data_IF_516853868340
#
_entry.id   IF_516853868340
#
_cell.length_a   1.000
_cell.length_b   1.000
_cell.length_c   1.000
_cell.angle_alpha   90.00
_cell.angle_beta   90.00
_cell.angle_gamma   90.00
#
_symmetry.space_group_name_H-M   'P 1'
#
loop_
_entity.id
_entity.type
_entity.pdbx_description
1 polymer ?
#
# COMPACT_ATOMS: atom_id res chain seq x y z
N UNK A 1 -3.23 17.39 -9.11
CA UNK A 1 -4.02 16.18 -8.67
C UNK A 1 -4.79 16.27 -7.34
N UNK A 2 -5.99 15.62 -7.70
CA UNK A 2 -7.02 16.17 -6.49
C UNK A 2 -6.36 14.54 -5.20
N UNK A 3 -6.07 15.27 -4.38
CA UNK A 3 -5.16 14.76 -2.74
C UNK A 3 -6.41 14.38 -2.23
N UNK A 4 -7.73 14.82 -2.00
CA UNK A 4 -8.83 14.33 -1.36
C UNK A 4 -9.10 13.34 -0.51
N UNK A 5 -8.96 12.51 -1.84
CA UNK A 5 -8.61 10.93 -1.25
C UNK A 5 -7.76 10.24 -0.28
N UNK A 6 -6.73 11.02 -0.30
CA UNK A 6 -5.14 10.63 0.88
C UNK A 6 -5.84 11.28 2.10
N UNK A 7 -7.20 12.11 2.11
CA UNK A 7 -7.71 12.62 3.83
C UNK A 7 -7.98 11.55 4.71
N UNK A 8 -8.80 10.53 3.87
CA UNK A 8 -9.49 9.14 4.37
C UNK A 8 -9.12 7.87 3.52
N UNK A 9 -7.70 7.25 3.82
CA UNK A 9 -6.92 6.33 3.25
C UNK A 9 -7.54 5.06 2.90
N UNK A 10 -8.08 4.65 4.65
CA UNK A 10 -8.55 3.28 5.16
C UNK A 10 -10.16 3.50 4.59
N UNK A 11 -11.00 4.24 4.56
CA UNK A 11 -12.47 4.39 4.41
C UNK A 11 -12.61 3.75 2.79
N UNK A 12 -11.89 5.21 2.23
CA UNK A 12 -11.59 4.94 0.60
C UNK A 12 -11.23 3.79 0.12
N UNK A 13 -10.06 2.76 0.78
CA UNK A 13 -9.88 1.69 0.37
C UNK A 13 -10.81 0.64 0.60
N UNK A 14 -11.58 0.55 1.85
CA UNK A 14 -12.50 -0.47 1.86
C UNK A 14 -13.88 -0.64 1.73
N UNK A 15 -14.05 0.77 0.66
CA UNK A 15 -14.92 1.23 -0.04
C UNK A 15 -14.98 1.07 -1.45
N UNK A 16 -13.50 0.67 -2.01
CA UNK A 16 -14.02 0.61 -3.07
C UNK A 16 -13.06 -0.91 -3.45
N UNK A 17 -11.50 -0.66 -3.70
CA UNK A 17 -10.55 -1.86 -3.90
C UNK A 17 -10.78 -3.08 -3.40
N UNK A 18 -11.14 -2.28 -1.63
CA UNK A 18 -11.48 -3.27 -0.65
C UNK A 18 -12.08 -3.84 -0.23
N UNK A 19 -13.19 -3.72 -0.89
CA UNK A 19 -14.80 -3.67 -0.70
C UNK A 19 -15.30 -5.07 -0.67
N UNK A 20 -14.76 -6.11 -1.50
CA UNK A 20 -15.06 -7.45 -1.35
C UNK A 20 -14.60 -7.75 -0.12
N UNK A 21 -12.97 -7.33 0.68
CA UNK A 21 -12.84 -8.24 1.63
C UNK A 21 -13.64 -7.35 2.99
N UNK A 22 -13.37 -5.94 2.85
CA UNK A 22 -13.74 -5.21 4.21
C UNK A 22 -15.54 -5.63 4.49
N UNK A 23 -15.20 -5.26 6.35
CA UNK A 23 -16.64 -5.54 7.06
C UNK A 23 -17.50 -4.20 7.09
N UNK A 24 -18.62 -4.18 7.42
CA UNK A 24 -18.99 -3.04 7.83
C UNK A 24 -20.29 -2.28 6.86
N UNK A 25 -20.67 -1.51 6.96
CA UNK A 25 -21.62 -0.34 6.03
C UNK A 25 -21.38 1.07 5.74
N UNK A 26 -22.58 1.94 5.60
CA UNK A 26 -21.76 3.24 5.15
C UNK A 26 -21.38 4.21 5.88
N UNK A 27 -21.63 3.44 7.23
CA UNK A 27 -21.00 4.66 8.39
C UNK A 27 -19.63 4.16 9.24
N UNK A 28 -18.94 3.05 8.82
CA UNK A 28 -18.30 2.35 9.24
C UNK A 28 -17.58 1.71 8.95
N UNK A 29 -16.67 1.30 8.47
CA UNK A 29 -15.78 -0.30 7.69
C UNK A 29 -14.30 -0.76 8.40
N UNK A 30 -14.05 -1.69 8.26
CA UNK A 30 -12.67 -2.64 8.84
C UNK A 30 -12.26 -3.08 7.99
N UNK A 31 -11.06 -3.59 7.96
CA UNK A 31 -10.67 -5.07 7.78
C UNK A 31 -10.73 -6.29 8.29
N UNK A 32 -10.96 -7.61 8.42
CA UNK A 32 -11.31 -8.93 8.92
C UNK A 32 -10.00 -8.62 9.93
N UNK A 33 -10.21 -8.91 10.84
CA UNK A 33 -9.28 -9.22 12.41
C UNK A 33 -8.02 -9.97 11.84
N UNK A 34 -8.09 -11.05 10.95
CA UNK A 34 -6.90 -11.56 10.70
C UNK A 34 -6.19 -11.02 10.14
N UNK A 35 -6.25 -9.58 9.09
CA UNK A 35 -6.04 -9.33 8.07
C UNK A 35 -5.27 -8.16 8.94
N UNK A 36 -5.56 -7.14 9.89
CA UNK A 36 -5.31 -6.33 10.47
C UNK A 36 -6.50 -5.42 11.38
N UNK A 37 -6.11 -4.29 12.32
CA UNK A 37 -6.78 -3.35 13.04
C UNK A 37 -7.82 -2.48 12.41
N UNK A 38 -7.02 -2.65 10.84
CA UNK A 38 -7.08 -0.53 10.60
C UNK A 38 -8.73 -1.11 10.07
N UNK A 39 -9.39 0.36 10.40
CA UNK A 39 -10.88 0.65 10.26
C UNK A 39 -10.80 1.78 9.88
N UNK A 40 -11.86 2.64 8.78
CA UNK A 40 -12.42 3.55 8.31
C UNK A 40 -13.81 3.87 8.67
N UNK A 41 -13.91 5.49 8.91
CA UNK A 41 -15.32 5.69 9.02
C UNK A 41 -15.92 6.95 8.02
N UNK A 42 -16.79 7.33 7.57
CA UNK A 42 -17.87 8.02 6.75
C UNK A 42 -17.18 9.59 7.43
N UNK A 43 -17.25 9.59 8.50
CA UNK A 43 -17.05 10.68 9.32
C UNK A 43 -16.80 10.76 11.20
N UNK A 44 -16.61 11.90 12.18
CA UNK A 44 -16.54 11.70 13.23
C UNK A 44 -17.69 11.46 14.17
N UNK A 45 -19.14 11.14 13.57
CA UNK A 45 -20.36 11.23 14.15
C UNK A 45 -20.39 10.26 15.21
N UNK A 46 -21.47 10.43 15.95
CA UNK A 46 -22.04 8.96 16.87
C UNK A 46 -22.60 8.02 16.42
N UNK A 47 -23.14 8.26 14.96
CA UNK A 47 -23.63 7.03 13.92
C UNK A 47 -22.72 6.34 13.48
N UNK A 48 -21.20 6.86 12.96
CA UNK A 48 -20.21 6.35 12.47
C UNK A 48 -19.87 5.50 13.85
N UNK A 49 -19.26 5.96 15.05
CA UNK A 49 -18.80 5.25 16.50
C UNK A 49 -19.44 4.44 16.76
N UNK A 50 -20.71 4.39 16.81
CA UNK A 50 -21.76 3.05 17.07
C UNK A 50 -21.59 2.07 16.23
N UNK A 51 -22.02 2.41 14.66
CA UNK A 51 -21.33 0.96 13.73
C UNK A 51 -20.69 0.21 14.18
N UNK A 52 -19.22 1.55 14.24
CA UNK A 52 -17.41 0.71 14.40
C UNK A 52 -17.60 0.21 15.56
N UNK A 53 -18.37 0.53 16.72
CA UNK A 53 -18.32 -0.15 18.19
C UNK A 53 -18.68 -1.69 17.66
N UNK A 54 -19.72 -1.73 17.28
CA UNK A 54 -20.19 -3.07 16.70
C UNK A 54 -19.50 -3.71 16.06
N UNK A 55 -18.54 -3.25 15.20
CA UNK A 55 -17.65 -4.11 14.16
C UNK A 55 -16.45 -4.44 14.98
N UNK A 56 -15.73 -3.41 15.86
CA UNK A 56 -14.74 -4.01 16.93
C UNK A 56 -15.16 -5.42 17.28
N UNK A 57 -16.15 -5.26 18.21
CA UNK A 57 -16.91 -6.62 18.80
C UNK A 57 -15.56 -6.47 19.86
N UNK A 58 -14.92 -7.71 20.34
CA UNK A 58 -14.15 -7.48 21.52
C UNK A 58 -12.67 -7.28 20.88
N UNK A 59 -12.56 -6.94 19.82
CA UNK A 59 -11.18 -6.18 18.88
C UNK A 59 -11.27 -4.96 19.23
N UNK A 60 -9.64 -4.67 19.34
CA UNK A 60 -9.36 -2.94 19.04
C UNK A 60 -8.95 -2.96 17.49
N UNK A 61 -9.25 -1.79 17.32
CA UNK A 61 -8.95 -1.01 16.03
C UNK A 61 -8.80 0.24 15.44
N UNK A 62 -7.93 0.43 14.95
CA UNK A 62 -6.98 1.36 14.51
C UNK A 62 -7.74 2.62 13.41
N UNK A 63 -7.76 3.70 14.07
CA UNK A 63 -8.07 4.82 12.73
C UNK A 63 -7.09 5.89 12.90
N UNK A 64 -6.74 6.43 11.46
CA UNK A 64 -5.99 7.45 10.71
C UNK A 64 -7.96 8.72 10.56
N UNK A 65 -7.29 9.88 11.49
CA UNK A 65 -7.95 10.91 10.98
C UNK A 65 -7.05 12.21 10.87
N UNK A 66 -7.53 13.14 10.46
CA UNK A 66 -6.67 14.38 10.29
C UNK A 66 -7.32 15.49 11.80
N UNK A 67 -8.54 15.11 12.43
CA UNK A 67 -8.72 15.96 13.68
C UNK A 67 -8.35 14.50 14.70
N UNK A 68 -8.57 15.55 15.68
CA UNK A 68 -8.06 14.70 17.18
C UNK A 68 -9.46 13.49 17.22
N UNK A 69 -9.39 12.00 17.15
CA UNK A 69 -10.24 10.99 17.56
C UNK A 69 -10.66 11.11 18.99
N UNK A 70 -12.29 11.42 19.29
CA UNK A 70 -12.17 11.64 20.36
C UNK A 70 -14.06 11.14 20.30
N UNK A 71 -13.93 9.80 20.04
CA UNK A 71 -15.26 9.13 19.65
C UNK A 71 -15.99 9.15 20.92
N UNK A 72 -17.79 9.51 20.94
CA UNK A 72 -18.27 9.42 22.58
C UNK A 72 -18.95 7.85 22.47
N UNK A 73 -19.15 8.12 23.84
CA UNK A 73 -19.58 6.87 24.50
C UNK A 73 -18.81 5.91 25.18
N UNK A 74 -18.82 4.58 25.20
CA UNK A 74 -17.94 3.17 25.73
C UNK A 74 -17.21 2.84 24.36
N UNK A 75 -15.68 3.99 24.97
CA UNK A 75 -14.33 3.63 24.07
C UNK A 75 -13.43 3.78 24.89
N UNK A 76 -12.28 2.65 25.03
CA UNK A 76 -11.34 2.96 25.57
C UNK A 76 -9.82 2.74 24.68
N UNK A 77 -9.24 4.14 24.88
CA UNK A 77 -8.05 4.47 23.99
C UNK A 77 -7.36 3.23 24.67
N UNK A 78 -6.41 2.72 24.07
CA UNK A 78 -5.12 1.48 23.90
C UNK A 78 -4.29 2.50 24.24
N UNK A 79 -4.22 3.25 22.46
CA UNK A 79 -2.96 4.33 22.58
C UNK A 79 -2.91 5.00 20.89
N UNK A 80 -2.63 6.25 21.05
CA UNK A 80 -2.54 7.55 20.69
C UNK A 80 -0.88 8.01 19.54
N UNK A 81 -1.28 8.43 18.42
CA UNK A 81 0.14 8.43 17.81
C UNK A 81 -0.12 9.87 16.65
N UNK A 82 1.08 9.84 16.38
CA UNK A 82 0.89 10.57 14.94
C UNK A 82 1.66 10.06 14.11
N UNK A 83 0.88 9.96 13.01
CA UNK A 83 1.70 9.51 11.58
C UNK A 83 1.60 10.45 10.76
N UNK A 84 3.17 10.73 10.03
CA UNK A 84 2.86 11.38 8.75
C UNK A 84 2.32 10.30 7.59
N UNK A 85 2.57 11.17 6.50
CA UNK A 85 2.06 10.41 4.70
C UNK A 85 2.71 11.03 4.18
N UNK A 86 3.11 10.59 3.53
CA UNK A 86 3.97 10.82 2.08
C UNK A 86 3.61 10.00 0.78
N UNK A 87 3.87 11.15 -0.22
CA UNK A 87 3.43 10.88 -1.22
C UNK A 87 4.28 11.17 -2.46
N UNK A 88 4.43 9.89 -3.28
CA UNK A 88 5.07 9.82 -4.21
C UNK A 88 4.89 10.66 -5.77
N UNK A 89 5.01 12.36 -5.93
CA UNK A 89 4.67 12.72 -6.94
C UNK A 89 6.00 12.30 -8.22
N UNK A 90 5.02 11.79 -8.96
CA UNK A 90 6.31 12.27 -10.04
C UNK A 90 5.92 13.37 -10.67
N UNK A 91 7.11 14.09 -10.84
CA UNK A 91 6.97 15.36 -12.11
C UNK A 91 6.98 14.82 -13.19
N UNK A 92 6.14 14.80 -13.92
CA UNK A 92 6.01 14.74 -15.46
C UNK A 92 7.26 15.22 -16.15
N UNK A 93 7.65 13.94 -16.88
CA UNK A 93 9.00 14.42 -17.58
C UNK A 93 8.27 14.60 -18.68
N UNK A 94 8.45 15.25 -19.15
CA UNK A 94 7.62 15.95 -20.14
C UNK A 94 8.49 15.45 -21.44
N UNK A 95 7.79 14.48 -22.28
CA UNK A 95 8.24 13.51 -23.19
C UNK A 95 8.06 14.68 -24.33
N UNK A 96 8.67 15.33 -24.59
CA UNK A 96 8.70 16.71 -25.61
C UNK A 96 7.87 15.62 -27.03
N UNK A 97 6.80 15.72 -27.52
CA UNK A 97 6.25 14.89 -28.66
C UNK A 97 7.72 14.84 -29.72
N UNK A 98 7.81 13.83 -30.12
CA UNK A 98 8.65 13.69 -30.86
C UNK A 98 8.11 14.13 -32.36
N UNK A 99 8.16 14.97 -32.74
CA UNK A 99 7.97 15.56 -34.18
C UNK A 99 7.59 14.71 -34.78
N UNK A 100 6.25 14.50 -35.73
CA UNK A 100 5.49 12.87 -36.71
C UNK A 100 6.27 14.14 -38.13
N UNK A 101 6.84 13.06 -38.32
CA UNK A 101 6.98 13.51 -40.33
C UNK A 101 6.10 13.83 -40.48
N UNK A 102 6.40 14.65 -41.58
CA UNK A 102 5.48 15.17 -42.06
C UNK A 102 5.34 13.94 -43.77
N UNK A 103 4.58 13.12 -43.45
CA UNK A 103 3.79 12.54 -44.69
C UNK A 103 3.07 13.36 -45.78
N UNK A 104 3.89 13.96 -46.51
CA UNK A 104 3.18 14.82 -47.87
C UNK A 104 1.95 13.46 -48.57
N UNK A 105 0.95 13.55 -48.71
CA UNK A 105 0.25 12.27 -49.51
C UNK A 105 0.48 12.52 -50.93
N UNK A 106 0.77 11.18 -51.16
CA UNK A 106 0.63 10.65 -52.48
C UNK A 106 -0.75 10.68 -53.41
N UNK A 107 -0.94 11.41 -54.02
CA UNK A 107 -1.97 11.45 -54.97
C UNK A 107 -2.16 10.38 -55.73
N UNK A 108 -3.07 9.30 -55.95
CA UNK A 108 -3.36 8.24 -56.95
C UNK A 108 -4.11 8.73 -57.47
N UNK A 109 -4.39 8.41 -59.15
CA UNK A 109 -5.36 9.02 -60.17
C UNK A 109 -6.43 8.14 -59.94
N UNK A 110 -7.49 8.76 -60.66
CA UNK A 110 -8.95 8.06 -60.15
C UNK A 110 -9.50 7.03 -61.10
N UNK A 111 -10.07 5.76 -60.84
CA UNK A 111 -10.48 4.64 -61.54
C UNK A 111 -11.95 4.99 -61.83
N UNK A 112 -12.47 5.29 -63.29
CA UNK A 112 -13.54 4.94 -63.86
C UNK A 112 -14.13 3.43 -63.68
N UNK A 113 -15.17 3.57 -62.83
CA UNK A 113 -16.30 2.61 -63.16
C UNK A 113 -17.80 2.77 -62.56
N UNK A 114 -18.34 3.28 -63.39
CA UNK A 114 -19.75 3.46 -63.32
C UNK A 114 -20.74 1.92 -63.17
N UNK A 115 -21.26 1.83 -62.37
CA UNK A 115 -22.31 0.82 -62.27
C UNK A 115 -23.34 1.01 -61.32
N UNK A 116 -24.69 0.98 -61.60
CA UNK A 116 -25.89 1.58 -61.38
C UNK A 116 -26.23 0.87 -60.06
N UNK A 117 -26.90 0.95 -59.14
CA UNK A 117 -28.14 1.22 -58.20
C UNK A 117 -28.75 -0.11 -58.35
N UNK A 118 -29.18 -0.77 -56.61
CA UNK A 118 -30.28 -1.06 -56.56
C UNK A 118 -30.64 -0.67 -54.98
N UNK A 119 -31.11 0.01 -54.64
CA UNK A 119 -31.75 0.18 -53.29
C UNK A 119 -33.02 -1.20 -52.62
N UNK A 120 -32.65 -1.59 -51.66
CA UNK A 120 -33.11 -1.96 -51.14
C UNK A 120 -33.31 -2.52 -49.44
N UNK A 121 -34.05 -1.51 -48.69
CA UNK A 121 -35.12 -1.30 -47.45
C UNK A 121 -35.28 -2.59 -47.14
N UNK A 122 -34.26 -3.18 -45.87
CA UNK A 122 -35.49 -4.28 -45.06
C UNK A 122 -34.93 -3.74 -43.74
N UNK A 123 -36.28 -3.47 -43.05
CA UNK A 123 -36.52 -3.21 -42.01
C UNK A 123 -36.99 -5.12 -41.22
N UNK A 124 -35.63 -5.06 -40.09
CA UNK A 124 -36.73 -6.35 -39.06
C UNK A 124 -37.22 -5.84 -38.46
N UNK A 125 -38.31 -6.62 -37.82
CA UNK A 125 -39.01 -6.43 -37.05
C UNK A 125 -38.60 -7.11 -35.81
N UNK A 126 -39.02 -6.61 -34.15
CA UNK A 126 -38.97 -7.17 -32.83
C UNK A 126 -39.90 -8.34 -33.06
N UNK A 127 -39.01 -9.25 -32.42
CA UNK A 127 -39.15 -10.70 -31.72
C UNK A 127 -39.82 -10.35 -30.52
N UNK A 128 -40.88 -11.30 -29.63
CA UNK A 128 -41.98 -11.23 -28.57
C UNK A 128 -41.01 -12.11 -27.48
N UNK A 129 -41.01 -11.93 -26.46
CA UNK A 129 -40.24 -13.17 -25.37
C UNK A 129 -41.65 -13.77 -24.93
N UNK A 130 -40.65 -15.14 -24.99
CA UNK A 130 -41.66 -16.37 -24.27
C UNK A 130 -41.98 -16.42 -22.89
N UNK A 131 -42.88 -16.38 -22.07
CA UNK A 131 -43.19 -17.06 -21.20
C UNK A 131 -42.73 -17.71 -20.29
N UNK A 132 -42.67 -18.14 -18.84
CA UNK A 132 -42.15 -18.73 -17.44
C UNK A 132 -42.82 -19.99 -17.85
N UNK A 133 -41.93 -21.24 -17.16
CA UNK A 133 -42.69 -22.21 -17.01
C UNK A 133 -42.49 -22.52 -15.02
N UNK A 134 -43.34 -22.04 -14.49
CA UNK A 134 -43.09 -22.50 -12.90
C UNK A 134 -42.95 -24.19 -12.61
N UNK A 135 -42.11 -24.76 -12.03
CA UNK A 135 -41.82 -26.04 -12.01
C UNK A 135 -40.96 -26.23 -10.18
N UNK A 136 -41.79 -26.59 -9.35
CA UNK A 136 -41.32 -26.88 -7.75
C UNK A 136 -40.26 -28.40 -7.74
N UNK A 137 -39.26 -28.17 -7.47
CA UNK A 137 -39.42 -29.62 -5.79
C UNK A 137 -38.90 -29.04 -4.45
N UNK A 138 -40.01 -29.99 -4.17
CA UNK A 138 -40.22 -31.05 -3.46
C UNK A 138 -38.69 -31.36 -2.38
N UNK A 139 -39.26 -31.54 -1.09
CA UNK A 139 -37.98 -31.80 0.55
C UNK A 139 -37.27 -32.74 0.15
N UNK A 140 -35.79 -32.84 0.27
CA UNK A 140 -35.59 -34.23 0.79
C UNK A 140 -34.64 -33.87 2.11
N UNK A 141 -34.92 -34.92 3.10
CA UNK A 141 -34.75 -34.91 4.22
C UNK A 141 -33.37 -36.21 4.16
N UNK A 142 -32.13 -35.59 4.82
CA UNK A 142 -30.91 -36.82 4.63
C UNK A 142 -30.33 -36.27 6.04
N UNK A 143 -30.53 -37.21 7.42
CA UNK A 143 -29.78 -37.40 7.88
C UNK A 143 -28.43 -37.76 8.66
N UNK A 144 -27.37 -37.67 8.31
CA UNK A 144 -26.28 -38.26 8.56
C UNK A 144 -25.50 -37.26 9.59
N UNK A 145 -25.62 -38.13 10.63
CA UNK A 145 -24.68 -38.56 12.14
C UNK A 145 -23.78 -38.58 11.99
N UNK A 146 -22.36 -37.62 12.40
CA UNK A 146 -20.94 -38.17 12.98
C UNK A 146 -20.34 -37.33 13.64
N UNK A 147 -20.08 -37.99 15.18
CA UNK A 147 -18.85 -37.99 15.76
C UNK A 147 -18.26 -36.56 16.04
N UNK A 148 -18.37 -35.79 17.27
CA UNK A 148 -17.88 -35.31 18.39
C UNK A 148 -16.37 -35.43 18.84
N UNK A 149 -15.31 -35.10 18.42
CA UNK A 149 -14.32 -35.36 19.08
C UNK A 149 -13.65 -33.82 20.17
N UNK A 150 -13.50 -33.30 21.12
CA UNK A 150 -13.38 -31.91 21.62
C UNK A 150 -11.87 -31.68 21.41
N UNK A 151 -11.48 -30.41 20.35
CA UNK A 151 -10.17 -30.43 20.50
C UNK A 151 -9.87 -28.85 22.12
N UNK A 152 -8.81 -29.31 22.44
CA UNK A 152 -8.03 -28.85 23.83
C UNK A 152 -7.80 -27.15 23.29
N UNK A 153 -8.46 -25.79 24.36
CA UNK A 153 -8.47 -24.60 24.12
C UNK A 153 -6.58 -24.54 24.92
N UNK A 154 -5.48 -23.44 24.28
CA UNK A 154 -4.84 -22.44 24.66
C UNK A 154 -5.20 -22.24 25.98
N UNK A 155 -5.07 -21.83 27.33
CA UNK A 155 -4.96 -20.51 27.70
C UNK A 155 -4.17 -19.41 27.40
N UNK A 156 -4.95 -18.63 26.81
CA UNK A 156 -4.21 -17.28 27.04
C UNK A 156 -4.29 -16.45 28.34
N UNK A 157 -3.22 -16.55 28.89
CA UNK A 157 -2.76 -15.16 30.13
C UNK A 157 -2.15 -13.96 29.39
N UNK A 158 -3.12 -12.81 30.21
CA UNK A 158 -2.90 -11.33 29.54
C UNK A 158 -1.23 -11.42 29.71
N UNK A 159 -0.36 -10.68 28.80
CA UNK A 159 0.97 -10.18 29.01
C UNK A 159 0.90 -8.74 29.85
N UNK A 160 1.22 -8.98 30.50
CA UNK A 160 1.63 -7.57 31.07
C UNK A 160 3.40 -7.19 31.31
N UNK A 161 3.68 -6.50 30.68
CA UNK A 161 5.32 -5.69 30.54
C UNK A 161 4.99 -4.55 31.22
N UNK A 162 5.94 -4.04 32.00
CA UNK A 162 6.17 -2.51 32.81
C UNK A 162 6.35 -1.55 32.42
N UNK A 163 5.95 -0.40 33.27
CA UNK A 163 6.02 0.92 32.66
C UNK A 163 7.62 1.29 32.22
N UNK A 164 7.95 2.40 31.06
CA UNK A 164 9.18 2.45 30.73
C UNK A 164 10.06 3.45 31.73
N UNK A 165 10.93 3.03 31.89
CA UNK A 165 11.85 3.78 32.97
C UNK A 165 12.94 3.85 32.30
N UNK A 166 13.12 4.79 31.04
CA UNK A 166 14.58 5.43 30.39
C UNK A 166 15.46 6.53 31.68
N UNK A 167 15.99 6.13 31.95
CA UNK A 167 17.42 6.95 32.24
C UNK A 167 17.93 7.53 31.39
N UNK A 168 18.01 8.68 31.09
CA UNK A 168 18.79 9.31 30.29
C UNK A 168 20.11 9.72 30.51
N UNK A 169 21.16 9.16 30.17
CA UNK A 169 22.51 9.55 29.98
C UNK A 169 22.82 10.25 29.27
N UNK A 170 23.59 11.24 29.30
CA UNK A 170 24.10 12.57 28.59
C UNK A 170 25.39 12.65 27.79
N UNK A 171 25.82 12.54 26.63
CA UNK A 171 26.83 12.51 25.69
C UNK A 171 27.78 13.68 25.78
N UNK A 172 29.08 13.99 26.04
CA UNK A 172 29.79 14.79 26.23
C UNK A 172 29.95 16.05 25.27
N UNK A 173 30.28 17.15 25.19
CA UNK A 173 30.55 17.67 24.54
C UNK A 173 31.44 18.64 23.50
N UNK A 174 31.23 18.91 22.63
CA UNK A 174 32.32 18.72 21.14
C UNK A 174 33.47 20.28 21.73
N UNK A 175 35.21 19.74 21.78
CA UNK A 175 35.71 21.35 21.54
C UNK A 175 35.35 21.86 20.49
N UNK A 176 35.01 23.62 20.38
CA UNK A 176 35.83 24.75 19.63
C UNK A 176 37.20 24.85 19.38
N UNK A 177 37.85 25.04 18.29
CA UNK A 177 38.74 26.09 17.94
C UNK A 177 38.55 26.28 16.55
N UNK A 178 38.40 27.71 16.73
CA UNK A 178 38.57 28.78 15.55
C UNK A 178 40.24 28.29 15.04
N UNK A 179 39.82 28.66 13.31
CA UNK A 179 41.52 29.35 12.72
C UNK A 179 41.00 29.59 11.24
N UNK A 180 41.19 31.15 10.96
CA UNK A 180 40.68 31.61 10.02
C UNK A 180 42.81 31.04 8.95
N UNK A 181 42.00 30.90 7.75
CA UNK A 181 43.23 30.57 6.88
C UNK A 181 42.60 31.03 5.40
N UNK A 182 43.00 31.90 4.66
CA UNK A 182 42.22 32.64 3.35
C UNK A 182 43.27 31.61 2.38
N UNK A 183 42.22 30.82 1.23
CA UNK A 183 43.29 30.69 0.02
C UNK A 183 41.81 30.56 -1.25
N UNK A 184 42.49 30.38 -2.52
CA UNK A 184 41.99 31.04 -3.85
C UNK A 184 40.84 30.42 -4.33
N UNK A 185 39.89 30.84 -5.50
CA UNK A 185 39.08 30.71 -6.25
C UNK A 185 40.16 29.37 -7.22
N UNK A 186 39.05 28.43 -7.34
CA UNK A 186 39.47 27.08 -8.78
C UNK A 186 38.60 27.78 -10.22
N UNK A 187 39.43 27.74 -10.98
CA UNK A 187 39.35 28.05 -12.51
C UNK A 187 38.36 26.92 -13.12
N UNK A 188 37.26 27.18 -13.80
CA UNK A 188 36.78 26.01 -14.57
C UNK A 188 37.43 25.99 -15.87
N UNK A 189 37.30 24.49 -16.32
CA UNK A 189 37.52 24.57 -17.77
C UNK A 189 36.28 23.69 -18.30
N UNK A 190 36.19 24.06 -19.60
CA UNK A 190 35.54 24.23 -20.46
C UNK A 190 35.42 22.47 -21.21
N UNK A 191 33.84 21.81 -21.25
CA UNK A 191 33.62 21.04 -22.65
C UNK A 191 34.27 19.87 -22.56
N UNK A 192 33.50 18.45 -22.40
CA UNK A 192 33.50 17.32 -23.06
C UNK A 192 32.25 17.20 -24.09
N UNK A 193 32.68 16.59 -24.81
CA UNK A 193 31.42 16.26 -25.82
C UNK A 193 31.87 14.83 -25.83
N UNK A 194 30.66 14.06 -25.20
CA UNK A 194 30.39 12.79 -25.27
C UNK A 194 28.80 12.38 -25.71
N UNK A 195 28.36 12.60 -26.80
CA UNK A 195 27.47 11.63 -27.49
C UNK A 195 26.98 10.15 -26.56
N UNK A 196 25.99 9.68 -25.55
CA UNK A 196 26.04 8.70 -25.73
C UNK A 196 24.28 8.12 -26.18
N UNK A 197 24.34 7.64 -27.07
CA UNK A 197 22.66 7.15 -27.74
C UNK A 197 22.22 6.42 -26.84
N UNK A 198 21.05 6.73 -26.03
CA UNK A 198 19.91 6.33 -25.47
C UNK A 198 19.59 5.69 -26.14
N UNK A 199 20.08 3.72 -25.74
CA UNK A 199 19.66 2.96 -26.29
C UNK A 199 18.33 2.11 -25.46
N UNK A 200 17.36 2.15 -26.37
CA UNK A 200 16.14 1.53 -25.27
C UNK A 200 16.22 -0.04 -24.88
N UNK A 201 16.10 0.88 -23.06
CA UNK A 201 16.34 -0.37 -22.34
C UNK A 201 15.52 -1.03 -21.90
N UNK A 202 14.76 -1.91 -22.93
CA UNK A 202 13.52 -3.27 -22.04
C UNK A 202 13.79 -3.37 -20.69
N UNK A 203 12.63 -3.51 -19.80
CA UNK A 203 12.85 -3.90 -18.45
C UNK A 203 13.81 -5.02 -17.90
N UNK A 204 14.90 -4.22 -17.76
CA UNK A 204 15.45 -4.13 -16.35
C UNK A 204 15.20 -3.84 -14.55
N UNK A 205 14.73 -5.01 -14.09
CA UNK A 205 14.20 -4.33 -12.83
C UNK A 205 15.97 -4.50 -11.98
N UNK A 206 16.14 -3.18 -11.50
CA UNK A 206 17.62 -3.39 -11.06
C UNK A 206 18.12 -4.48 -10.57
N UNK A 207 19.07 -5.07 -10.70
CA UNK A 207 19.73 -6.62 -9.61
C UNK A 207 19.84 -5.88 -8.40
N UNK A 208 19.24 -6.19 -7.98
CA UNK A 208 19.57 -5.89 -6.17
C UNK A 208 20.89 -6.95 -6.01
N UNK A 209 21.83 -5.40 -5.78
CA UNK A 209 22.92 -5.71 -5.02
C UNK A 209 22.79 -6.64 -3.57
N UNK A 210 22.29 -8.10 -3.63
CA UNK A 210 22.57 -8.65 -1.85
C UNK A 210 23.77 -9.00 -2.05
N UNK A 211 23.87 -9.52 -0.43
CA UNK A 211 24.90 -10.36 0.18
C UNK A 211 24.59 -11.06 -0.39
N UNK A 212 26.60 -11.96 -0.72
CA UNK A 212 25.98 -13.17 -0.90
C UNK A 212 25.63 -14.36 0.21
N UNK A 213 24.95 -15.50 -0.65
CA UNK A 213 23.84 -16.14 0.01
C UNK A 213 22.35 -15.83 0.32
N UNK A 214 22.29 -14.25 -0.09
CA UNK A 214 20.73 -13.85 0.02
C UNK A 214 20.35 -14.08 -1.53
N UNK A 215 19.01 -14.10 -0.98
CA UNK A 215 17.77 -14.83 -2.14
C UNK A 215 16.68 -13.44 -2.04
N UNK A 216 16.79 -13.10 -3.54
CA UNK A 216 15.10 -11.88 -3.51
C UNK A 216 13.89 -12.92 -3.87
N UNK A 217 12.65 -13.07 -3.81
CA UNK A 217 11.27 -13.12 -4.30
C UNK A 217 10.40 -12.68 -3.84
N UNK A 218 9.10 -13.09 -4.78
CA UNK A 218 7.79 -13.06 -4.00
C UNK A 218 7.54 -13.41 -3.16
N UNK A 219 6.81 -13.13 -2.04
CA UNK A 219 6.02 -13.80 -0.99
C UNK A 219 5.00 -14.62 -1.35
N UNK A 220 4.57 -15.57 -0.40
CA UNK A 220 3.26 -16.17 -0.71
C UNK A 220 2.86 -16.15 0.61
N UNK A 221 1.14 -17.27 0.45
CA UNK A 221 0.86 -17.29 2.08
C UNK A 221 1.26 -18.40 2.95
N UNK A 222 2.64 -19.26 2.37
CA UNK A 222 3.30 -20.03 3.36
C UNK A 222 4.39 -19.34 3.87
N UNK A 223 4.69 -17.83 3.54
CA UNK A 223 5.83 -17.00 4.36
C UNK A 223 5.47 -16.75 5.18
N UNK A 224 3.29 -16.16 5.44
CA UNK A 224 3.19 -15.32 6.92
C UNK A 224 3.70 -15.62 7.99
N UNK A 225 4.04 -16.63 8.39
CA UNK A 225 4.55 -16.80 9.56
C UNK A 225 5.82 -15.98 9.59
N UNK A 226 7.00 -16.56 8.75
CA UNK A 226 8.02 -15.42 8.58
C UNK A 226 8.11 -14.23 8.56
N UNK A 227 6.89 -13.94 7.88
CA UNK A 227 6.63 -12.09 8.03
C UNK A 227 6.05 -11.82 8.94
N UNK A 228 5.36 -12.65 10.13
CA UNK A 228 4.96 -11.86 11.42
C UNK A 228 5.99 -12.23 12.04
N UNK A 229 6.96 -12.94 12.27
CA UNK A 229 8.54 -13.21 13.17
C UNK A 229 9.13 -11.99 12.64
N UNK A 230 9.04 -11.89 11.42
CA UNK A 230 9.62 -10.41 10.96
C UNK A 230 9.14 -9.09 11.43
N UNK A 231 7.89 -8.83 11.46
CA UNK A 231 7.56 -7.93 11.49
C UNK A 231 7.23 -7.37 13.18
N UNK A 232 6.72 -8.66 14.07
CA UNK A 232 7.37 -8.48 15.44
C UNK A 232 8.47 -8.07 16.19
N UNK A 233 9.60 -8.35 15.56
CA UNK A 233 11.10 -8.04 15.63
C UNK A 233 11.54 -6.54 15.56
N UNK A 234 10.52 -6.40 14.27
CA UNK A 234 10.94 -4.60 13.83
C UNK A 234 10.28 -3.61 13.89
N UNK A 235 8.82 -3.99 15.00
CA UNK A 235 7.92 -3.18 15.06
C UNK A 235 7.06 -2.25 14.12
N UNK A 236 6.88 -2.42 13.00
CA UNK A 236 6.36 -1.74 11.73
C UNK A 236 5.19 -0.89 11.97
N UNK A 237 4.17 -1.44 13.22
CA UNK A 237 2.78 -1.53 13.25
C UNK A 237 2.58 -2.57 13.16
N UNK A 238 1.21 -2.88 13.21
CA UNK A 238 0.35 -4.53 13.41
C UNK A 238 0.35 -4.95 12.32
N UNK A 239 0.79 -6.24 12.25
CA UNK A 239 0.93 -7.41 11.02
C UNK A 239 0.52 -8.82 11.05
N UNK A 240 -0.39 -8.96 10.51
CA UNK A 240 -1.05 -10.82 11.05
C UNK A 240 -0.82 -11.74 9.98
N UNK A 241 -1.24 -12.97 9.77
CA UNK A 241 -1.14 -13.70 9.26
C UNK A 241 -1.82 -13.34 7.44
N UNK A 242 -2.64 -12.69 7.88
CA UNK A 242 -3.99 -12.69 6.89
C UNK A 242 -2.88 -11.07 5.95
N UNK A 243 -2.55 -10.19 6.55
CA UNK A 243 -1.98 -8.82 5.79
C UNK A 243 -1.46 -9.06 4.48
N UNK A 244 -0.64 -10.47 4.14
CA UNK A 244 -0.37 -10.41 2.65
C UNK A 244 -0.78 -10.41 1.82
N UNK A 245 -2.46 -10.82 1.96
CA UNK A 245 -3.74 -10.47 1.00
C UNK A 245 -4.01 -8.94 0.24
N UNK A 246 -3.42 -8.43 1.27
CA UNK A 246 -4.02 -6.47 1.08
C UNK A 246 -2.99 -6.45 -0.57
N UNK A 247 -1.67 -7.15 -0.55
CA UNK A 247 -0.94 -7.07 -1.75
C UNK A 247 -0.23 -7.99 -2.36
N UNK A 248 0.53 -7.67 -3.24
CA UNK A 248 2.17 -7.90 -3.23
C UNK A 248 3.29 -7.64 -1.93
N UNK A 249 3.57 -8.50 -1.67
CA UNK A 249 4.99 -8.81 -1.00
C UNK A 249 6.08 -9.13 -1.53
N UNK A 250 7.06 -8.54 -1.28
CA UNK A 250 8.99 -8.91 -1.91
C UNK A 250 9.55 -9.37 -0.37
N UNK A 251 10.40 -9.63 -0.50
CA UNK A 251 11.53 -10.91 0.67
C UNK A 251 12.75 -10.77 -0.08
N UNK A 252 13.47 -10.44 0.86
CA UNK A 252 15.15 -10.78 0.80
C UNK A 252 15.26 -11.57 1.96
N UNK A 253 16.13 -13.06 1.69
CA UNK A 253 16.05 -14.10 2.36
C UNK A 253 17.67 -14.79 2.74
N UNK A 254 18.15 -14.79 3.58
CA UNK A 254 19.61 -15.08 4.20
C UNK A 254 19.24 -17.13 4.42
N UNK A 255 19.76 -17.68 3.57
CA UNK A 255 18.83 -19.52 3.67
C UNK A 255 17.93 -19.32 3.87
N UNK A 256 16.82 -20.00 4.74
CA UNK A 256 15.77 -19.98 5.15
C UNK A 256 15.30 -18.65 5.76
N UNK A 257 16.10 -17.93 6.04
CA UNK A 257 15.63 -16.46 6.94
C UNK A 257 14.93 -15.79 6.57
N UNK A 258 13.81 -15.10 6.10
CA UNK A 258 13.37 -13.50 6.49
C UNK A 258 13.82 -12.54 7.13
N UNK A 259 14.83 -11.61 5.86
CA UNK A 259 15.94 -10.57 6.66
C UNK A 259 15.03 -9.45 6.00
N UNK A 260 14.45 -9.58 4.88
CA UNK A 260 14.09 -7.71 4.69
C UNK A 260 12.79 -8.16 3.96
N UNK A 261 11.27 -7.50 3.98
CA UNK A 261 10.52 -7.21 3.44
C UNK A 261 9.86 -6.07 2.97
N UNK A 262 9.02 -6.06 1.80
CA UNK A 262 8.33 -5.09 1.97
C UNK A 262 7.20 -5.15 0.93
N UNK A 263 5.95 -4.46 1.28
CA UNK A 263 5.02 -4.88 -0.11
C UNK A 263 3.75 -3.80 -0.37
N UNK A 264 2.79 -4.20 -0.51
CA UNK A 264 1.67 -2.85 -0.45
C UNK A 264 0.41 -3.09 0.68
N UNK A 265 -0.40 -1.93 0.80
CA UNK A 265 -1.54 -2.28 1.63
C UNK A 265 -2.47 -1.80 1.13
N UNK A 266 -3.15 -0.21 1.40
CA UNK A 266 -4.36 0.36 1.09
C UNK A 266 -4.32 0.66 -0.51
N UNK A 267 -5.19 -0.04 -1.23
CA UNK A 267 -5.59 0.35 -2.57
C UNK A 267 -6.77 1.10 -2.70
N UNK A 268 -6.81 2.21 -3.84
CA UNK A 268 -8.48 3.05 -3.89
C UNK A 268 -8.00 3.51 -5.54
N UNK A 269 -9.09 3.98 -6.14
CA UNK A 269 -8.55 5.20 -7.54
C UNK A 269 -7.72 5.61 -7.01
N UNK A 270 -6.28 5.96 -8.17
CA UNK A 270 -5.93 6.58 -8.11
C UNK A 270 -4.15 6.14 -7.25
N UNK A 271 -4.62 5.34 -6.06
CA UNK A 271 -3.20 5.58 -5.27
C UNK A 271 -3.00 3.98 -5.00
N UNK A 272 -1.85 3.80 -4.72
CA UNK A 272 -1.71 2.54 -4.04
C UNK A 272 -0.52 2.64 -2.26
N UNK A 273 -0.75 1.93 -1.02
CA UNK A 273 -0.13 2.56 -0.40
C UNK A 273 1.53 1.27 -0.40
N UNK A 274 2.64 1.94 0.15
CA UNK A 274 3.86 0.98 0.46
C UNK A 274 3.51 0.95 1.65
N UNK A 275 3.99 -0.34 2.31
CA UNK A 275 3.61 -1.22 3.66
C UNK A 275 4.32 -2.23 4.04
N UNK A 276 4.57 -2.36 4.98
CA UNK A 276 4.97 -3.30 5.54
C UNK A 276 6.94 -3.83 5.22
N UNK A 277 7.12 -2.57 5.35
CA UNK A 277 8.79 -1.64 5.27
C UNK A 277 9.45 -2.64 6.48
N UNK A 278 10.29 -4.21 6.20
CA UNK A 278 10.84 -4.78 7.63
C UNK A 278 12.13 -4.79 7.10
N UNK A 279 13.36 -4.60 8.03
CA UNK A 279 14.67 -5.29 7.66
C UNK A 279 14.99 -5.50 8.92
N UNK A 280 15.44 -6.82 9.42
CA UNK A 280 16.06 -7.77 10.47
C UNK A 280 17.56 -6.62 11.02
N UNK A 281 17.17 -6.53 12.21
CA UNK A 281 18.66 -5.50 12.89
C UNK A 281 19.86 -5.55 12.48
N UNK A 282 20.28 -6.94 12.14
CA UNK A 282 21.65 -7.32 11.50
C UNK A 282 22.22 -6.57 10.47
N UNK A 283 20.64 -6.64 9.45
CA UNK A 283 20.47 -6.60 8.23
C UNK A 283 20.07 -5.14 7.64
N UNK A 284 20.16 -4.55 8.74
CA UNK A 284 20.10 -2.97 7.94
C UNK A 284 21.49 -2.06 7.60
N UNK A 285 21.35 -1.16 6.93
CA UNK A 285 22.22 -0.41 5.99
C UNK A 285 22.73 -1.15 5.64
N UNK A 286 22.47 -2.07 4.71
CA UNK A 286 22.55 -2.97 3.93
C UNK A 286 21.79 -2.31 2.21
N UNK A 287 21.08 -1.54 2.20
CA UNK A 287 20.08 -1.12 1.05
C UNK A 287 18.85 -2.05 1.05
N UNK A 288 18.69 -2.90 1.38
CA UNK A 288 17.62 -3.88 1.52
C UNK A 288 15.81 -3.31 1.09
N UNK A 289 15.45 -2.49 2.13
CA UNK A 289 14.75 -1.69 2.50
C UNK A 289 14.37 -0.85 0.99
N UNK A 290 14.92 -0.02 0.99
CA UNK A 290 15.12 1.06 -0.14
C UNK A 290 14.76 -0.06 -1.61
N UNK A 291 15.58 -1.06 -2.11
CA UNK A 291 15.65 -1.62 -2.90
C UNK A 291 14.41 -2.34 -3.17
N UNK A 292 13.77 -3.01 -2.29
CA UNK A 292 12.40 -3.44 -2.01
C UNK A 292 11.03 -2.24 -2.54
N UNK A 293 11.25 -1.78 -1.99
CA UNK A 293 10.60 -0.43 -1.72
C UNK A 293 10.54 -0.02 -3.99
N UNK A 294 11.78 0.50 -4.09
CA UNK A 294 11.55 0.68 -5.71
C UNK A 294 11.15 -0.37 -6.47
N UNK A 295 10.84 -1.66 -6.22
CA UNK A 295 10.02 -2.74 -7.09
C UNK A 295 8.47 -2.43 -6.68
N UNK A 296 8.34 -1.84 -5.53
CA UNK A 296 7.31 -1.20 -5.04
C UNK A 296 6.07 -0.12 -5.79
N UNK A 297 7.25 0.44 -5.99
CA UNK A 297 7.13 1.92 -6.40
C UNK A 297 6.98 1.75 -8.19
N UNK A 298 7.70 0.87 -8.82
CA UNK A 298 7.48 0.77 -9.94
C UNK A 298 6.32 -0.24 -10.72
N UNK A 299 5.84 -1.41 -9.67
CA UNK A 299 4.90 -2.06 -9.74
C UNK A 299 3.86 -0.76 -9.27
N UNK A 300 3.41 -0.03 -8.49
CA UNK A 300 2.15 1.06 -8.65
C UNK A 300 1.82 1.65 -9.50
N UNK A 301 3.23 2.69 -10.29
CA UNK A 301 3.12 3.28 -11.14
C UNK A 301 3.05 2.43 -12.78
N UNK A 302 3.53 1.44 -12.98
CA UNK A 302 2.74 0.47 -14.03
C UNK A 302 1.08 0.13 -14.17
N UNK A 303 0.75 0.35 -13.06
CA UNK A 303 -0.56 0.84 -13.19
C UNK A 303 -1.31 1.97 -12.79
N UNK A 304 -0.54 2.87 -13.82
CA UNK A 304 -0.85 4.88 -13.08
C UNK A 304 -1.26 4.70 -12.08
N UNK A 305 -0.92 4.10 -10.86
CA UNK A 305 -1.43 4.45 -9.66
C UNK A 305 -0.07 5.50 -9.21
N UNK A 306 -0.25 6.18 -7.96
CA UNK A 306 0.16 6.60 -7.41
C UNK A 306 1.09 6.10 -6.10
N UNK A 307 2.36 5.89 -5.64
CA UNK A 307 2.77 5.76 -4.37
C UNK A 307 2.72 6.62 -3.29
N UNK A 308 2.34 6.01 -2.38
CA UNK A 308 1.87 6.72 -1.47
C UNK A 308 2.56 5.69 -0.46
N UNK A 309 2.93 6.42 1.26
CA UNK A 309 2.84 5.40 2.77
C UNK A 309 2.60 6.56 3.69
N UNK A 310 2.60 5.57 5.05
CA UNK A 310 2.60 6.18 6.39
C UNK A 310 3.65 5.40 7.25
N UNK A 311 4.31 6.43 8.04
CA UNK A 311 5.45 6.19 8.98
C UNK A 311 4.76 6.89 10.20
N UNK A 312 5.41 6.51 11.21
CA UNK A 312 5.43 7.69 12.77
C UNK A 312 6.39 8.50 12.58
N UNK A 313 5.62 9.66 13.17
CA UNK A 313 6.02 10.96 13.00
C UNK A 313 7.48 10.58 14.29
N UNK A 314 8.58 11.24 13.31
CA UNK A 314 10.20 10.82 14.32
C UNK A 314 10.93 10.03 13.53
N UNK A 315 10.27 8.94 12.89
CA UNK A 315 10.69 7.97 11.97
C UNK A 315 12.06 8.07 11.30
N UNK A 316 13.18 7.67 11.55
CA UNK A 316 14.28 8.05 10.55
C UNK A 316 14.34 7.42 9.02
N UNK A 317 13.65 6.21 8.98
CA UNK A 317 13.16 6.11 7.95
C UNK A 317 12.45 7.13 6.54
N UNK A 318 11.84 8.56 7.46
CA UNK A 318 11.87 9.23 6.77
C UNK A 318 12.80 9.52 5.70
N UNK A 319 14.07 9.85 5.56
CA UNK A 319 14.96 9.95 5.07
C UNK A 319 15.31 8.99 3.71
N UNK A 320 14.83 8.03 4.22
CA UNK A 320 14.58 6.46 2.82
C UNK A 320 13.88 7.12 2.08
N UNK A 321 12.66 7.41 2.34
CA UNK A 321 11.42 7.91 1.73
C UNK A 321 11.67 9.11 0.87
N UNK A 322 12.25 10.04 1.48
CA UNK A 322 12.32 10.98 0.41
C UNK A 322 13.48 11.00 -0.68
N UNK A 323 14.88 10.78 -0.08
CA UNK A 323 15.84 9.69 -1.02
C UNK A 323 14.89 8.74 -1.92
N UNK A 324 13.64 8.37 -2.04
CA UNK A 324 12.69 7.49 -3.27
C UNK A 324 11.83 8.56 -3.76
N UNK A 325 11.83 9.42 -3.39
CA UNK A 325 11.31 10.48 -4.48
C UNK A 325 9.59 10.87 -3.39
N UNK A 326 9.26 10.23 -2.05
CA UNK A 326 8.33 10.78 -1.45
C UNK A 326 8.31 12.12 -1.07
N UNK A 327 7.36 13.08 -0.75
CA UNK A 327 7.63 14.30 -0.14
C UNK A 327 6.43 14.07 1.02
N UNK A 328 6.63 14.52 2.10
CA UNK A 328 6.13 14.88 2.89
C UNK A 328 4.89 15.67 2.64
N UNK A 329 3.27 15.39 2.88
CA UNK A 329 2.02 15.91 2.36
C UNK A 329 0.96 16.59 3.37
N UNK A 330 1.37 15.41 4.84
CA UNK A 330 0.51 15.95 5.98
C UNK A 330 0.85 14.68 7.04
N UNK A 331 -0.06 14.97 8.23
CA UNK A 331 0.24 14.36 9.40
C UNK A 331 -0.93 14.06 9.95
N UNK A 332 -1.67 12.81 10.13
CA UNK A 332 -2.56 12.23 10.87
C UNK A 332 -2.67 11.53 12.63
N UNK A 333 -3.64 12.01 13.55
CA UNK A 333 -3.50 11.58 14.48
C UNK A 333 -4.26 9.85 14.67
N UNK A 334 -3.45 8.69 14.50
CA UNK A 334 -3.60 7.50 14.86
C UNK A 334 -4.25 7.65 16.01
N UNK A 335 -5.43 6.90 16.63
CA UNK A 335 -5.90 6.06 17.52
C UNK A 335 -5.93 4.45 17.68
N UNK A 336 -5.51 3.54 18.55
CA UNK A 336 -5.88 2.29 18.47
C UNK A 336 -7.55 2.15 20.02
N UNK A 337 -8.14 1.92 19.20
CA UNK A 337 -9.29 2.19 20.11
C UNK A 337 -10.13 0.65 20.46
N UNK A 338 -10.66 0.33 21.56
CA UNK A 338 -11.24 -1.09 22.15
C UNK A 338 -12.78 -0.36 22.90
N UNK A 339 -14.04 -1.31 22.18
CA UNK A 339 -15.16 -1.22 22.59
C UNK A 339 -15.17 -1.51 24.02
N UNK A 340 -15.68 -1.03 24.81
CA UNK A 340 -15.84 -0.64 26.82
C UNK A 340 -17.33 -1.55 26.99
#
# INVERSE_FOLDING_TARGET
MNTSQLENPIWNSLRTDHARIAEGDDCARRYPHEIGPLAGIADQSDASYNSLRTLAGDHSIALFSLDPINPRGSWTTIRTGRVIQMVRTVTASTTDPVPTPDHKPVTMPPDTSTTTTTTTTTTSPTAPAPTAPTTTPSSFVGTVAASTNPVPTPDHKPVIMPPDTSTTNPLPPAPSTTTTTTAPSPTAPSSFTGGSTSSHRHGHSPALDLAPGCTFRRLTSADAPAMVALAELTEPGPFRLRTIELGNFYGIFDGDRLVSMAGKRMHFPGFIEVSGVCTHPDYRGRGYAGALIRIIIDEIEATGRTPFLHAWEGNPAQYLYESLGFSLTRTFNLSALAAA
#
